data_IF_584419393037
#
_entry.id   IF_584419393037
#
_cell.length_a   1.000
_cell.length_b   1.000
_cell.length_c   1.000
_cell.angle_alpha   90.00
_cell.angle_beta   90.00
_cell.angle_gamma   90.00
#
_symmetry.space_group_name_H-M   'P 1'
#
loop_
_entity.id
_entity.type
_entity.pdbx_description
1 polymer ?
#
# COMPACT_ATOMS: atom_id res chain seq x y z
N UNK A 1 -4.02 3.67 23.72
CA UNK A 1 -4.47 2.29 22.81
C UNK A 1 -3.78 1.11 23.99
N UNK A 2 -4.87 -0.02 24.31
CA UNK A 2 -4.09 -1.07 25.15
C UNK A 2 -3.28 -1.82 24.58
N UNK A 3 -3.09 -2.19 23.25
CA UNK A 3 -2.11 -2.97 22.70
C UNK A 3 -1.12 -2.38 21.69
N UNK A 4 -0.45 -1.17 22.11
CA UNK A 4 0.18 -0.70 21.25
C UNK A 4 -0.16 -0.92 19.62
N UNK A 5 -1.12 -0.95 18.95
CA UNK A 5 -1.48 -1.11 17.27
C UNK A 5 -1.40 0.85 17.19
N UNK A 6 -0.70 1.18 16.12
CA UNK A 6 -1.20 2.07 15.92
C UNK A 6 -2.36 2.11 14.25
N UNK A 7 -3.17 2.70 14.28
CA UNK A 7 -3.98 2.90 13.18
C UNK A 7 -4.01 4.03 12.36
N UNK A 8 -3.98 3.61 10.74
CA UNK A 8 -4.01 4.77 9.74
C UNK A 8 -5.12 4.67 8.76
N UNK A 9 -5.79 5.79 8.17
CA UNK A 9 -6.53 5.24 7.23
C UNK A 9 -6.11 5.62 6.13
N UNK A 10 -7.11 4.74 5.04
CA UNK A 10 -6.35 4.55 3.34
C UNK A 10 -7.18 5.48 2.72
N UNK A 11 -6.40 6.56 2.19
CA UNK A 11 -6.86 7.22 0.78
C UNK A 11 -8.40 8.00 1.37
N UNK A 12 -8.63 8.46 2.54
CA UNK A 12 -9.40 8.98 3.52
C UNK A 12 -9.44 10.54 2.80
N UNK A 13 -10.34 11.28 2.62
CA UNK A 13 -10.67 12.52 2.06
C UNK A 13 -11.04 13.64 3.64
N UNK A 14 -11.66 13.10 4.22
CA UNK A 14 -11.74 13.98 5.66
C UNK A 14 -10.06 13.65 6.90
N UNK A 15 -9.76 14.42 7.34
CA UNK A 15 -8.88 14.40 8.14
C UNK A 15 -9.07 13.95 9.30
N UNK A 16 -8.79 12.34 10.08
CA UNK A 16 -8.86 12.05 10.72
C UNK A 16 -7.89 11.89 12.31
N UNK A 17 -6.50 12.69 11.80
CA UNK A 17 -5.38 13.37 13.20
C UNK A 17 -6.08 13.54 14.39
N UNK A 18 -7.41 14.22 14.58
CA UNK A 18 -7.75 15.09 15.71
C UNK A 18 -8.11 13.33 16.51
N UNK A 19 -8.79 12.35 15.79
CA UNK A 19 -9.18 10.76 16.43
C UNK A 19 -7.79 9.63 16.79
N UNK A 20 -6.70 10.21 16.35
CA UNK A 20 -5.26 9.28 16.29
C UNK A 20 -5.23 8.66 15.52
N UNK A 21 -5.95 8.90 14.23
CA UNK A 21 -5.48 8.43 12.92
C UNK A 21 -5.01 8.97 11.80
N UNK A 22 -4.11 8.41 11.95
CA UNK A 22 -2.70 8.78 10.57
C UNK A 22 -3.50 8.42 9.34
N UNK A 23 -3.21 9.21 8.53
CA UNK A 23 -3.59 8.74 7.10
C UNK A 23 -2.32 7.95 6.56
N UNK A 24 -2.52 6.80 5.92
CA UNK A 24 -1.13 5.85 5.87
C UNK A 24 -0.88 5.21 4.53
N UNK A 25 -0.16 4.59 3.97
CA UNK A 25 0.38 4.32 2.69
C UNK A 25 0.29 2.45 2.70
N UNK A 26 0.13 1.89 1.83
CA UNK A 26 -0.15 0.17 2.16
C UNK A 26 1.45 -0.35 1.68
N UNK A 27 1.48 0.27 0.53
CA UNK A 27 3.18 0.35 -0.16
C UNK A 27 3.94 1.74 0.42
N UNK A 28 4.43 1.23 1.43
CA UNK A 28 5.07 2.83 2.31
C UNK A 28 6.49 2.89 1.92
N UNK A 29 6.96 3.55 0.96
CA UNK A 29 8.50 3.94 0.78
C UNK A 29 9.49 3.89 2.10
N UNK A 30 8.86 5.09 2.70
CA UNK A 30 9.60 5.81 4.09
C UNK A 30 9.91 4.92 4.81
N UNK A 31 8.41 3.43 5.43
CA UNK A 31 9.22 2.16 6.32
C UNK A 31 9.79 1.79 5.30
N UNK A 32 9.64 1.00 3.99
CA UNK A 32 10.70 -0.11 3.35
C UNK A 32 12.28 0.69 3.65
N UNK A 33 12.92 2.18 3.39
CA UNK A 33 13.40 2.59 3.11
C UNK A 33 14.08 2.43 4.66
N UNK A 34 13.60 2.97 5.96
CA UNK A 34 14.14 2.32 6.96
C UNK A 34 14.15 1.01 7.87
N UNK A 35 13.46 0.26 7.35
CA UNK A 35 13.36 -1.36 8.03
C UNK A 35 14.80 -1.87 6.85
N UNK A 36 15.08 -1.39 5.61
CA UNK A 36 15.86 -2.04 4.94
C UNK A 36 16.86 -1.52 5.01
N UNK A 37 17.06 -0.40 5.86
CA UNK A 37 18.56 0.73 5.31
C UNK A 37 18.90 1.06 4.26
N UNK A 38 17.91 1.28 3.48
CA UNK A 38 17.68 1.92 2.26
C UNK A 38 17.38 2.99 1.53
N UNK A 39 18.17 3.40 0.49
CA UNK A 39 18.30 5.47 0.11
C UNK A 39 17.54 5.54 -0.97
N UNK A 40 16.43 4.92 -1.08
CA UNK A 40 15.14 5.09 -2.16
C UNK A 40 14.74 6.25 -2.43
N UNK A 41 14.68 6.86 -3.86
CA UNK A 41 13.68 8.15 -4.16
C UNK A 41 12.58 7.78 -4.30
N UNK A 42 11.63 8.24 -3.17
CA UNK A 42 10.48 7.88 -3.01
C UNK A 42 9.63 8.70 -3.92
N UNK A 43 8.66 8.35 -4.44
CA UNK A 43 7.44 9.39 -5.54
C UNK A 43 6.01 8.44 -4.72
N UNK A 44 4.58 9.48 -4.92
CA UNK A 44 3.52 9.16 -5.09
C UNK A 44 3.52 8.48 -6.40
N UNK A 45 2.33 7.15 -6.70
CA UNK A 45 2.24 6.61 -7.92
C UNK A 45 0.99 7.22 -7.75
N UNK A 46 1.06 7.78 -9.61
CA UNK A 46 0.25 8.42 -10.15
C UNK A 46 -0.77 7.80 -10.45
N UNK A 47 -1.01 6.54 -11.01
CA UNK A 47 -2.21 5.72 -10.61
C UNK A 47 -3.25 5.05 -9.61
N UNK A 48 -2.86 5.96 -8.40
CA UNK A 48 -3.38 5.80 -7.00
C UNK A 48 -4.58 6.59 -7.31
N UNK A 49 -5.41 6.43 -6.50
CA UNK A 49 -6.21 7.54 -6.03
C UNK A 49 -5.81 8.80 -5.64
N UNK A 50 -6.46 9.94 -5.92
CA UNK A 50 -5.65 11.07 -5.58
C UNK A 50 -5.50 11.05 -4.22
N UNK A 51 -6.43 10.73 -3.08
CA UNK A 51 -5.62 10.99 -1.65
C UNK A 51 -4.65 9.69 -0.91
N UNK A 52 -4.30 8.71 -1.92
CA UNK A 52 -3.95 7.74 -1.70
C UNK A 52 -2.10 8.00 -1.73
N UNK A 53 -1.29 7.40 -0.60
CA UNK A 53 -0.28 7.74 -0.44
C UNK A 53 1.05 6.93 -0.92
N UNK A 54 0.28 5.82 -1.27
CA UNK A 54 1.42 4.55 -1.57
C UNK A 54 2.38 5.00 -2.58
N UNK A 55 3.42 4.70 -2.81
CA UNK A 55 4.61 4.86 -3.40
C UNK A 55 4.49 3.80 -4.54
N UNK A 56 4.96 4.33 -5.72
CA UNK A 56 5.03 3.45 -7.18
C UNK A 56 5.86 1.51 -6.70
N UNK A 57 5.03 1.30 -7.30
CA UNK A 57 5.06 -0.45 -6.74
C UNK A 57 4.87 -1.22 -8.37
N UNK A 58 5.29 -2.09 -8.52
CA UNK A 58 5.33 -3.31 -9.85
C UNK A 58 4.41 -4.09 -9.51
N UNK A 59 3.17 -4.83 -9.88
CA UNK A 59 2.97 -6.24 -9.70
C UNK A 59 4.05 -6.95 -10.05
N UNK A 60 4.44 -8.18 -9.63
CA UNK A 60 5.75 -9.32 -10.10
C UNK A 60 4.92 -10.55 -9.97
N UNK A 61 3.40 -10.78 -9.89
CA UNK A 61 2.45 -11.86 -10.45
C UNK A 61 3.21 -12.56 -12.07
N UNK A 62 2.88 -13.73 -12.40
CA UNK A 62 2.98 -14.32 -12.97
C UNK A 62 1.81 -14.96 -13.74
N UNK A 63 1.02 -14.15 -14.68
CA UNK A 63 -0.09 -15.02 -15.51
C UNK A 63 0.33 -16.24 -15.83
N UNK A 64 -0.93 -16.80 -16.62
CA UNK A 64 -0.74 -18.31 -16.91
C UNK A 64 -0.37 -19.56 -16.32
N UNK A 65 0.53 -19.39 -15.25
CA UNK A 65 0.82 -20.19 -14.93
C UNK A 65 0.23 -21.41 -13.86
N UNK A 66 -0.64 -20.59 -13.45
CA UNK A 66 -1.78 -21.94 -12.47
C UNK A 66 -2.54 -22.93 -13.44
N UNK A 67 -2.39 -24.12 -12.52
CA UNK A 67 -2.82 -25.27 -13.81
C UNK A 67 -4.04 -25.91 -12.89
N UNK A 68 -4.93 -24.57 -12.36
CA UNK A 68 -6.25 -24.97 -11.32
C UNK A 68 -7.23 -24.86 -12.27
N UNK A 69 -7.43 -24.31 -13.75
CA UNK A 69 -8.44 -24.04 -14.35
C UNK A 69 -9.73 -23.58 -14.42
N UNK A 70 -9.91 -22.69 -12.88
CA UNK A 70 -11.05 -22.23 -12.54
C UNK A 70 -11.46 -20.82 -13.39
N UNK A 71 -12.86 -21.42 -13.58
CA UNK A 71 -13.57 -20.63 -15.04
C UNK A 71 -14.02 -19.31 -14.57
N UNK A 72 -13.69 -19.13 -13.19
CA UNK A 72 -13.89 -17.48 -12.85
C UNK A 72 -12.21 -16.92 -12.62
N UNK A 73 -11.44 -17.34 -13.25
CA UNK A 73 -9.79 -16.78 -12.84
C UNK A 73 -9.55 -15.41 -13.55
N UNK A 74 -8.72 -14.67 -13.02
CA UNK A 74 -8.29 -12.99 -13.63
C UNK A 74 -7.26 -13.60 -14.22
N UNK A 75 -6.58 -14.05 -13.78
CA UNK A 75 -4.82 -14.84 -13.89
C UNK A 75 -5.00 -15.83 -14.37
N UNK A 76 -5.93 -15.84 -15.23
CA UNK A 76 -5.33 -16.84 -16.71
C UNK A 76 -4.70 -17.07 -17.58
#
# INVERSE_FOLDING_TARGET
>A
RINNLEIFSCAEKEELTPYGIKAGSCIDGERLNKIFNLTIKIKKDKHQRPNCRCTVSQDIGEYNTCQHGCVYCYAI
#
